data_IF_174857108397
#
_entry.id   IF_174857108397
#
_cell.length_a   1.000
_cell.length_b   1.000
_cell.length_c   1.000
_cell.angle_alpha   90.00
_cell.angle_beta   90.00
_cell.angle_gamma   90.00
#
_symmetry.space_group_name_H-M   'P 1'
#
loop_
_entity.id
_entity.type
_entity.pdbx_description
1 polymer ?
#
# COMPACT_ATOMS: atom_id res chain seq x y z
N UNK A 1 -19.96 0.51 1.91
CA UNK A 1 -18.82 0.88 2.50
C UNK A 1 -17.84 2.55 2.33
N UNK A 2 -18.67 2.67 0.47
CA UNK A 2 -17.92 4.05 0.74
C UNK A 2 -18.55 5.23 2.15
N UNK A 3 -19.85 5.17 2.15
CA UNK A 3 -20.22 6.27 3.25
C UNK A 3 -19.03 6.19 4.28
N UNK A 4 -18.54 5.06 4.87
CA UNK A 4 -17.78 4.40 6.54
C UNK A 4 -16.51 5.13 6.01
N UNK A 5 -15.72 4.99 4.29
CA UNK A 5 -14.58 5.60 3.81
C UNK A 5 -14.33 6.94 4.02
N UNK A 6 -15.43 7.88 3.69
CA UNK A 6 -15.70 9.44 3.70
C UNK A 6 -16.18 9.75 5.69
N UNK A 7 -16.35 8.65 6.48
CA UNK A 7 -16.29 9.08 7.48
C UNK A 7 -15.25 8.88 8.89
N UNK A 8 -14.65 7.80 8.51
CA UNK A 8 -13.18 7.49 8.69
C UNK A 8 -12.14 8.52 8.66
N UNK A 9 -11.77 8.84 7.11
CA UNK A 9 -11.50 10.08 6.47
C UNK A 9 -11.50 10.98 7.62
N UNK A 10 -11.95 11.66 8.09
CA UNK A 10 -12.29 12.85 8.70
C UNK A 10 -12.42 12.28 10.18
N UNK A 11 -12.59 11.22 10.81
CA UNK A 11 -12.63 11.17 11.88
C UNK A 11 -11.03 11.26 12.81
N UNK A 12 -10.24 10.47 12.16
CA UNK A 12 -8.66 10.31 12.44
C UNK A 12 -8.45 9.41 13.75
N UNK A 13 -8.16 10.20 15.30
CA UNK A 13 -8.24 9.60 16.45
C UNK A 13 -9.51 8.93 17.07
N UNK A 14 -10.65 9.90 16.67
CA UNK A 14 -11.86 8.99 16.70
C UNK A 14 -12.35 8.05 16.57
N UNK A 15 -11.58 7.05 15.24
CA UNK A 15 -11.95 6.04 14.89
C UNK A 15 -11.44 4.94 15.61
N UNK A 16 -10.60 5.38 17.04
CA UNK A 16 -9.71 4.04 17.45
C UNK A 16 -11.01 3.65 18.90
N UNK A 17 -12.09 4.18 19.19
CA UNK A 17 -12.96 3.81 19.71
C UNK A 17 -13.87 2.34 18.98
N UNK A 18 -13.81 2.50 17.57
CA UNK A 18 -14.36 1.66 17.08
C UNK A 18 -13.48 0.69 16.40
N UNK A 19 -12.47 0.42 16.73
CA UNK A 19 -11.53 -0.65 16.27
C UNK A 19 -12.03 -1.76 16.09
N UNK A 20 -12.52 -2.48 16.52
CA UNK A 20 -13.12 -4.04 16.82
C UNK A 20 -13.72 -4.02 15.67
N UNK A 21 -14.74 -3.10 15.27
CA UNK A 21 -15.87 -2.84 13.95
C UNK A 21 -15.58 -2.70 13.01
N UNK A 22 -14.55 -2.14 13.20
CA UNK A 22 -13.33 -1.64 11.56
C UNK A 22 -13.03 -2.59 11.38
N UNK A 23 -12.26 -3.22 11.94
CA UNK A 23 -11.07 -4.03 11.72
C UNK A 23 -12.31 -5.66 11.62
N UNK A 24 -13.21 -6.06 11.99
CA UNK A 24 -13.96 -6.73 11.70
C UNK A 24 -14.98 -6.69 9.99
N UNK A 25 -15.34 -5.07 9.63
CA UNK A 25 -15.74 -5.02 8.79
C UNK A 25 -14.96 -5.03 7.32
N UNK A 26 -13.45 -4.74 7.87
CA UNK A 26 -12.23 -4.60 6.98
C UNK A 26 -12.03 -6.19 6.71
N UNK A 27 -11.94 -6.91 7.36
CA UNK A 27 -11.98 -8.86 7.13
C UNK A 27 -13.26 -9.36 6.62
N UNK A 28 -13.92 -8.97 7.04
CA UNK A 28 -15.44 -8.90 6.14
C UNK A 28 -15.08 -8.89 4.75
N UNK A 29 -14.99 -7.81 4.41
CA UNK A 29 -15.28 -7.12 3.38
C UNK A 29 -13.90 -7.95 2.19
N UNK A 30 -12.78 -8.40 2.73
CA UNK A 30 -11.46 -9.05 2.28
C UNK A 30 -11.86 -10.26 1.78
N UNK A 31 -12.58 -11.30 3.09
CA UNK A 31 -13.08 -12.95 2.31
C UNK A 31 -14.30 -12.58 1.89
N UNK A 32 -15.35 -11.56 1.59
CA UNK A 32 -16.44 -12.06 0.86
C UNK A 32 -16.16 -12.77 -0.45
N UNK A 33 -16.87 -13.49 -0.37
CA UNK A 33 -17.07 -14.52 -1.62
C UNK A 33 -18.69 -14.08 -2.33
N UNK A 34 -18.36 -13.92 -3.74
CA UNK A 34 -19.59 -13.54 -4.58
C UNK A 34 -20.43 -15.00 -4.75
N UNK A 35 -19.30 -16.17 -5.25
CA UNK A 35 -19.49 -17.35 -5.07
C UNK A 35 -18.62 -18.16 -4.65
N UNK A 36 -18.91 -19.98 -4.33
CA UNK A 36 -17.94 -20.31 -3.18
C UNK A 36 -16.78 -20.20 -4.05
N UNK A 37 -15.72 -19.76 -3.14
CA UNK A 37 -14.40 -19.78 -3.29
C UNK A 37 -14.09 -18.52 -4.28
N UNK A 38 -14.90 -17.60 -4.72
CA UNK A 38 -14.53 -16.59 -5.47
C UNK A 38 -14.91 -15.36 -4.54
N UNK A 39 -13.54 -14.14 -4.45
CA UNK A 39 -13.69 -13.33 -3.82
C UNK A 39 -14.31 -11.89 -4.91
N UNK A 40 -15.12 -11.75 -4.22
CA UNK A 40 -15.33 -10.35 -5.26
C UNK A 40 -13.97 -9.26 -5.14
N UNK A 41 -13.87 -8.85 -6.70
CA UNK A 41 -13.06 -7.97 -6.37
C UNK A 41 -13.30 -6.45 -5.86
N UNK A 42 -14.69 -6.53 -5.90
CA UNK A 42 -15.27 -5.00 -5.85
C UNK A 42 -15.46 -5.03 -3.92
N UNK A 43 -15.77 -5.98 -3.61
CA UNK A 43 -15.65 -5.78 -1.78
C UNK A 43 -14.68 -5.64 -1.87
N UNK A 44 -13.67 -6.54 -1.97
CA UNK A 44 -12.01 -6.54 -2.15
C UNK A 44 -11.46 -5.14 -1.91
N UNK A 45 -11.81 -4.51 -2.85
CA UNK A 45 -11.16 -3.24 -3.38
C UNK A 45 -11.80 -1.99 -2.26
N UNK A 46 -13.43 -2.33 -1.57
CA UNK A 46 -13.51 -1.46 -0.92
C UNK A 46 -12.92 -1.71 0.19
N UNK A 47 -13.15 -2.84 0.89
CA UNK A 47 -12.61 -2.71 1.90
C UNK A 47 -10.91 -2.31 2.02
N UNK A 48 -10.11 -2.94 1.01
CA UNK A 48 -8.33 -2.57 0.75
C UNK A 48 -9.04 -0.27 0.85
N UNK A 49 -9.42 -0.17 0.02
CA UNK A 49 -9.39 1.29 -0.04
C UNK A 49 -9.86 1.62 1.63
N UNK A 50 -10.72 1.11 2.31
CA UNK A 50 -11.44 1.83 3.40
C UNK A 50 -9.89 1.75 4.48
N UNK A 51 -9.04 0.54 4.35
CA UNK A 51 -8.25 0.14 5.27
C UNK A 51 -7.00 1.18 4.79
N UNK A 52 -6.72 1.29 3.50
CA UNK A 52 -5.89 2.74 3.18
C UNK A 52 -6.10 4.43 3.87
N UNK A 53 -7.64 4.41 3.68
CA UNK A 53 -8.01 5.39 4.63
C UNK A 53 -8.06 5.71 5.77
N UNK A 54 -8.40 4.86 6.32
CA UNK A 54 -8.11 4.64 7.96
C UNK A 54 -6.38 4.63 8.48
N UNK A 55 -5.81 3.39 7.66
CA UNK A 55 -4.33 3.93 8.03
C UNK A 55 -3.95 5.92 7.66
N UNK A 56 -4.34 6.25 6.61
CA UNK A 56 -4.16 7.57 6.29
C UNK A 56 -4.47 8.44 7.55
N UNK A 57 -5.90 8.52 7.65
CA UNK A 57 -6.63 8.98 8.58
C UNK A 57 -5.81 9.03 9.99
N UNK A 58 -5.48 8.05 10.44
CA UNK A 58 -4.42 7.98 11.72
C UNK A 58 -3.41 8.52 11.89
N UNK A 59 -2.39 8.70 10.28
CA UNK A 59 -0.90 9.29 10.47
C UNK A 59 -1.14 10.63 9.94
N UNK A 60 -2.57 11.36 9.32
CA UNK A 60 -1.85 12.60 9.55
C UNK A 60 -2.29 13.48 9.92
N UNK A 61 -1.95 14.65 9.88
CA UNK A 61 -2.27 15.86 10.46
C UNK A 61 -3.16 16.87 9.68
N UNK A 62 -4.30 17.05 10.13
CA UNK A 62 -5.64 17.32 9.85
C UNK A 62 -6.12 18.77 10.32
N UNK A 63 -6.88 19.76 9.97
CA UNK A 63 -7.30 20.72 10.70
C UNK A 63 -8.80 20.42 11.26
N UNK A 64 -9.29 20.83 12.76
CA UNK A 64 -10.39 20.35 13.51
C UNK A 64 -11.58 20.90 12.82
N UNK A 65 -11.15 22.25 12.41
CA UNK A 65 -12.13 23.21 12.15
C UNK A 65 -11.90 23.95 10.47
N UNK A 66 -12.90 24.05 9.82
CA UNK A 66 -12.45 24.47 8.49
C UNK A 66 -13.42 26.11 7.88
N UNK A 67 -13.85 25.92 9.32
CA UNK A 67 -14.66 27.60 9.31
C UNK A 67 -13.94 29.03 8.84
N UNK A 68 -14.87 29.92 8.26
CA UNK A 68 -13.99 30.98 7.98
C UNK A 68 -13.98 32.20 9.21
N UNK A 69 -14.61 31.43 10.55
CA UNK A 69 -14.62 32.15 11.80
C UNK A 69 -13.91 31.25 12.64
N UNK A 70 -13.40 31.71 13.91
CA UNK A 70 -12.79 30.98 15.27
C UNK A 70 -14.33 30.34 15.39
N UNK A 71 -13.88 29.11 16.42
CA UNK A 71 -14.77 28.30 17.01
C UNK A 71 -15.66 29.18 18.36
N UNK A 72 -15.09 29.82 18.76
CA UNK A 72 -15.47 30.90 19.86
C UNK A 72 -16.57 31.88 19.06
N UNK A 73 -16.13 32.39 18.21
CA UNK A 73 -17.34 33.51 17.36
C UNK A 73 -18.48 32.45 16.69
N UNK A 74 -18.00 31.57 16.11
CA UNK A 74 -18.94 30.67 15.29
C UNK A 74 -20.28 29.93 16.30
N UNK A 75 -20.29 30.19 17.72
CA UNK A 75 -20.91 29.59 18.88
C UNK A 75 -21.64 30.96 19.33
N UNK A 76 -21.28 31.65 19.38
CA UNK A 76 -21.56 32.88 19.70
C UNK A 76 -23.14 33.25 18.85
N UNK A 77 -24.63 33.20 19.76
CA UNK A 77 -25.81 33.80 19.76
C UNK A 77 -26.19 34.47 19.03
N UNK A 78 -25.32 35.50 19.23
CA UNK A 78 -25.38 37.13 18.76
C UNK A 78 -24.80 36.92 17.17
N UNK A 79 -23.41 36.60 17.32
CA UNK A 79 -22.84 36.44 15.99
C UNK A 79 -23.57 35.64 14.75
N UNK A 80 -24.60 34.42 15.76
CA UNK A 80 -25.47 33.45 14.23
C UNK A 80 -26.27 34.51 13.95
N UNK A 81 -27.05 35.68 14.56
CA UNK A 81 -28.18 36.25 13.98
C UNK A 81 -27.47 37.34 13.16
N UNK A 82 -25.99 37.73 12.90
CA UNK A 82 -25.14 39.19 12.14
C UNK A 82 -24.34 38.29 11.35
N UNK A 83 -24.64 36.93 10.56
CA UNK A 83 -23.27 36.13 10.16
C UNK A 83 -23.01 36.98 9.08
N UNK A 84 -23.92 36.93 8.27
CA UNK A 84 -24.14 37.62 6.78
C UNK A 84 -23.19 39.30 6.85
N UNK A 85 -22.83 39.87 8.62
CA UNK A 85 -22.27 41.27 7.78
C UNK A 85 -20.71 40.77 8.08
N UNK A 86 -20.39 39.48 8.02
CA UNK A 86 -18.87 39.34 8.43
C UNK A 86 -18.81 38.79 6.85
N UNK A 87 -20.00 38.23 5.72
CA UNK A 87 -19.72 37.35 4.38
C UNK A 87 -18.58 38.54 3.87
N UNK A 88 -17.36 37.97 2.93
CA UNK A 88 -16.55 38.39 2.18
C UNK A 88 -15.31 39.05 2.66
N UNK A 89 -15.38 39.26 4.67
CA UNK A 89 -14.34 39.33 4.92
C UNK A 89 -13.11 38.43 5.20
N UNK A 90 -12.04 38.94 4.61
CA UNK A 90 -10.98 37.94 4.90
C UNK A 90 -10.00 38.21 5.50
N UNK A 91 -9.20 37.23 6.18
CA UNK A 91 -8.15 37.05 7.79
C UNK A 91 -7.34 36.89 6.44
N UNK A 92 -6.20 37.68 7.47
CA UNK A 92 -5.01 37.44 7.13
C UNK A 92 -4.64 36.04 7.91
N UNK A 93 -3.43 35.35 7.15
CA UNK A 93 -2.66 34.08 7.90
C UNK A 93 -2.43 33.98 9.34
N UNK A 94 -1.43 34.94 9.36
CA UNK A 94 -1.08 35.08 10.90
C UNK A 94 -2.56 35.43 11.57
N UNK A 95 -3.60 35.60 11.18
CA UNK A 95 -4.70 35.93 12.82
C UNK A 95 -5.51 34.42 11.97
N UNK A 96 -5.03 34.19 11.28
CA UNK A 96 -6.32 32.62 11.33
C UNK A 96 -5.96 31.62 12.37
N UNK A 97 -6.87 31.51 13.18
CA UNK A 97 -6.72 30.59 14.16
C UNK A 97 -7.10 29.17 13.66
N UNK A 98 -5.76 28.37 13.22
CA UNK A 98 -6.24 27.28 12.97
C UNK A 98 -6.12 25.72 13.66
N UNK A 99 -6.49 25.20 14.26
CA UNK A 99 -6.53 24.24 15.24
C UNK A 99 -6.03 22.73 14.35
N UNK A 100 -4.91 22.71 14.47
CA UNK A 100 -4.52 20.99 14.41
C UNK A 100 -4.60 19.85 14.74
N UNK A 101 -5.24 19.10 14.69
CA UNK A 101 -4.87 17.48 14.84
C UNK A 101 -3.72 16.86 14.50
N UNK A 102 -2.86 16.68 15.84
CA UNK A 102 -1.83 15.86 15.46
C UNK A 102 -2.21 14.38 15.59
N UNK A 103 -1.62 13.49 15.08
CA UNK A 103 -1.96 11.97 15.30
C UNK A 103 -1.63 11.77 16.70
N UNK A 104 -2.37 11.09 17.51
CA UNK A 104 -2.06 10.70 18.75
C UNK A 104 -1.12 9.19 18.89
N UNK A 105 -0.61 8.77 19.67
CA UNK A 105 0.42 7.80 20.17
C UNK A 105 -0.52 6.58 19.92
N UNK A 106 -1.38 6.57 20.29
CA UNK A 106 -2.24 5.23 20.64
C UNK A 106 -3.06 5.15 18.77
N UNK A 107 -2.94 6.19 18.31
CA UNK A 107 -3.46 6.00 16.87
C UNK A 107 -2.49 5.56 15.87
N UNK A 108 -1.55 5.81 16.33
CA UNK A 108 0.01 5.91 15.65
C UNK A 108 0.36 4.56 15.77
N UNK A 109 0.30 3.60 17.00
CA UNK A 109 0.62 2.68 17.51
C UNK A 109 -0.14 1.27 16.69
N UNK A 110 -1.79 1.89 16.62
CA UNK A 110 -2.43 1.57 15.90
C UNK A 110 -2.62 0.98 14.24
N UNK A 111 -2.07 2.25 13.77
CA UNK A 111 -1.79 2.16 12.52
C UNK A 111 -0.46 1.22 11.84
N UNK A 112 0.36 1.18 13.06
CA UNK A 112 1.35 0.75 13.04
C UNK A 112 0.87 -1.19 12.59
N UNK A 113 0.17 -1.68 13.76
CA UNK A 113 -0.46 -2.78 14.33
C UNK A 113 -1.14 -3.40 13.17
N UNK A 114 -2.12 -2.27 12.38
CA UNK A 114 -2.95 -2.73 11.26
C UNK A 114 -2.01 -2.83 9.95
N UNK A 115 -1.16 -2.31 9.89
CA UNK A 115 -0.23 -2.20 8.66
C UNK A 115 0.85 -3.51 9.00
N UNK A 116 1.44 -3.80 9.69
CA UNK A 116 1.42 -5.41 9.88
C UNK A 116 0.54 -6.27 9.79
N UNK A 117 -0.51 -6.80 10.54
CA UNK A 117 -1.48 -7.28 10.53
C UNK A 117 -2.14 -7.44 8.92
N UNK A 118 -2.29 -6.62 8.16
CA UNK A 118 -2.90 -6.26 6.85
C UNK A 118 -1.62 -6.78 5.48
N UNK A 119 -0.29 -6.94 6.28
CA UNK A 119 0.62 -7.32 5.16
C UNK A 119 1.50 -8.66 5.24
N UNK A 120 1.15 -8.94 6.83
CA UNK A 120 2.32 -10.12 7.20
C UNK A 120 1.77 -11.72 6.02
N UNK A 121 0.84 -11.97 6.26
CA UNK A 121 0.00 -12.76 5.17
C UNK A 121 0.30 -12.75 3.47
N UNK A 122 -0.03 -11.57 3.34
CA UNK A 122 0.38 -11.32 1.92
C UNK A 122 1.42 -11.34 1.48
N UNK A 123 2.42 -10.90 2.52
CA UNK A 123 3.99 -11.10 2.31
C UNK A 123 4.36 -12.44 2.22
N UNK A 124 3.84 -13.47 3.27
CA UNK A 124 4.26 -14.39 3.34
C UNK A 124 3.64 -15.47 1.76
N UNK A 125 2.88 -15.00 0.97
CA UNK A 125 2.34 -15.55 -0.04
C UNK A 125 3.08 -14.73 -1.27
N UNK A 126 3.70 -13.59 -1.50
CA UNK A 126 4.14 -13.02 -2.04
C UNK A 126 6.01 -14.05 -2.00
N UNK A 127 6.49 -13.78 -0.77
CA UNK A 127 8.04 -14.61 -0.57
C UNK A 127 7.69 -16.28 -1.00
N UNK A 128 6.76 -16.80 -1.01
CA UNK A 128 6.38 -18.01 -1.15
C UNK A 128 6.58 -18.09 -2.94
N UNK A 129 5.58 -17.36 -3.69
CA UNK A 129 5.84 -17.41 -5.17
C UNK A 129 7.19 -17.28 -5.71
N UNK A 130 7.93 -16.52 -5.05
CA UNK A 130 9.08 -16.02 -5.48
C UNK A 130 9.91 -16.74 -5.35
N UNK A 131 10.14 -17.80 -4.28
CA UNK A 131 10.90 -19.19 -4.21
C UNK A 131 10.67 -20.23 -4.98
N UNK A 132 9.26 -20.65 -5.09
CA UNK A 132 8.55 -21.21 -6.43
C UNK A 132 8.64 -20.72 -7.64
N UNK A 133 9.52 -19.48 -7.77
CA UNK A 133 10.27 -19.33 -9.51
C UNK A 133 11.21 -19.45 -9.66
N UNK A 134 12.52 -19.49 -8.89
CA UNK A 134 13.79 -19.45 -8.56
C UNK A 134 13.93 -21.35 -9.15
N UNK A 135 13.15 -22.33 -8.32
CA UNK A 135 13.44 -23.50 -8.53
C UNK A 135 13.19 -24.20 -9.91
N UNK A 136 11.91 -23.19 -10.55
CA UNK A 136 11.42 -23.94 -11.61
C UNK A 136 12.42 -23.16 -12.78
N UNK A 137 13.30 -21.94 -12.43
CA UNK A 137 14.31 -21.86 -13.50
C UNK A 137 15.39 -22.34 -12.97
N UNK A 138 15.71 -22.57 -12.28
CA UNK A 138 16.92 -23.88 -11.89
C UNK A 138 16.75 -25.29 -12.45
N UNK A 139 15.44 -25.42 -12.43
CA UNK A 139 15.54 -26.94 -13.07
C UNK A 139 15.40 -27.48 -14.67
N UNK A 140 14.92 -25.81 -15.00
CA UNK A 140 14.67 -25.90 -16.37
C UNK A 140 15.92 -25.44 -17.49
N UNK A 141 16.93 -24.75 -16.68
CA UNK A 141 18.66 -24.79 -16.64
C UNK A 141 19.05 -25.76 -16.95
N UNK A 142 18.92 -27.28 -16.12
CA UNK A 142 19.62 -28.17 -15.27
C UNK A 142 19.19 -29.37 -16.84
N UNK A 143 17.73 -29.31 -16.89
CA UNK A 143 17.16 -30.05 -18.29
C UNK A 143 17.87 -30.34 -19.56
N UNK A 144 18.26 -28.53 -19.77
CA UNK A 144 18.83 -28.54 -21.21
C UNK A 144 20.49 -28.35 -21.09
N UNK A 145 20.66 -29.04 -20.44
CA UNK A 145 22.28 -29.52 -20.41
C UNK A 145 23.06 -30.87 -20.59
N UNK A 146 21.95 -31.77 -20.87
CA UNK A 146 22.43 -33.22 -21.09
C UNK A 146 21.96 -33.33 -22.41
N UNK A 147 22.05 -33.01 -23.55
CA UNK A 147 22.19 -33.64 -24.52
C UNK A 147 23.12 -33.13 -25.33
N UNK A 148 24.44 -33.12 -25.12
CA UNK A 148 25.34 -33.06 -26.08
C UNK A 148 27.08 -32.86 -25.30
N UNK A 149 27.37 -34.74 -25.55
CA UNK A 149 28.82 -34.83 -26.38
C UNK A 149 28.79 -36.37 -25.92
N UNK A 150 29.36 -37.10 -27.63
CA UNK A 150 29.63 -37.78 -27.74
C UNK A 150 31.16 -37.58 -28.64
N UNK A 151 32.12 -38.49 -27.27
CA UNK A 151 33.61 -38.01 -28.19
C UNK A 151 34.27 -37.13 -28.02
N UNK A 152 35.43 -36.58 -27.14
CA UNK A 152 36.65 -36.97 -28.15
C UNK A 152 37.99 -36.98 -26.81
N UNK A 153 39.14 -37.30 -26.83
CA UNK A 153 40.06 -37.83 -25.62
C UNK A 153 41.01 -36.67 -26.00
N UNK A 154 41.32 -35.87 -25.58
CA UNK A 154 42.83 -35.21 -25.11
C UNK A 154 43.42 -34.58 -24.24
N UNK A 155 44.47 -34.83 -23.59
CA UNK A 155 44.72 -34.11 -22.31
C UNK A 155 45.39 -32.79 -22.36
N UNK A 156 44.95 -31.85 -21.05
CA UNK A 156 46.26 -31.23 -20.54
C UNK A 156 45.66 -30.07 -19.19
N UNK A 157 45.81 -30.32 -18.00
CA UNK A 157 46.82 -29.74 -17.15
C UNK A 157 46.07 -27.84 -17.08
N UNK A 158 45.99 -28.00 -15.52
CA UNK A 158 46.38 -26.40 -15.11
C UNK A 158 45.33 -25.49 -14.72
N UNK A 159 44.96 -25.23 -13.51
CA UNK A 159 44.56 -23.84 -13.31
C UNK A 159 43.65 -23.18 -12.35
N UNK A 160 43.73 -22.73 -11.04
CA UNK A 160 42.84 -22.06 -10.22
C UNK A 160 42.20 -20.78 -11.19
N UNK A 161 41.15 -20.09 -10.75
CA UNK A 161 40.78 -18.71 -10.87
C UNK A 161 39.39 -18.33 -10.90
N UNK A 162 38.52 -18.29 -9.62
CA UNK A 162 37.42 -17.77 -9.47
C UNK A 162 37.73 -16.41 -9.65
N UNK A 163 36.14 -15.36 -10.58
CA UNK A 163 35.72 -14.75 -10.03
C UNK A 163 34.10 -14.90 -11.00
N UNK A 164 33.21 -14.92 -9.79
CA UNK A 164 32.16 -14.57 -9.84
C UNK A 164 31.68 -13.25 -9.86
N UNK A 165 31.25 -12.65 -10.80
CA UNK A 165 30.90 -10.82 -10.84
C UNK A 165 30.47 -10.52 -11.94
N UNK A 166 28.89 -10.29 -11.83
CA UNK A 166 27.78 -9.69 -12.14
C UNK A 166 27.24 -10.58 -13.09
N UNK A 167 25.90 -10.61 -12.46
CA UNK A 167 24.31 -10.56 -12.74
C UNK A 167 23.39 -10.44 -11.90
N UNK A 168 23.27 -9.35 -10.55
CA UNK A 168 21.74 -9.60 -10.10
C UNK A 168 20.79 -7.88 -10.73
N UNK A 169 21.15 -7.73 -12.41
CA UNK A 169 20.45 -6.75 -12.51
C UNK A 169 18.89 -6.77 -13.69
N UNK A 170 18.93 -8.09 -13.78
CA UNK A 170 18.02 -8.89 -14.40
C UNK A 170 16.72 -9.27 -13.97
N UNK A 171 16.51 -9.32 -12.63
CA UNK A 171 15.53 -10.21 -12.34
C UNK A 171 14.13 -9.65 -11.39
N UNK A 172 14.00 -7.91 -11.43
CA UNK A 172 13.24 -7.16 -10.89
C UNK A 172 12.31 -7.06 -12.09
N UNK A 173 12.74 -6.78 -13.25
CA UNK A 173 11.69 -6.11 -14.50
C UNK A 173 11.09 -7.13 -14.71
N UNK A 174 11.68 -8.92 -14.58
CA UNK A 174 10.66 -9.33 -15.37
C UNK A 174 9.24 -10.21 -14.30
N UNK A 175 9.88 -10.14 -12.86
CA UNK A 175 8.35 -9.87 -11.81
C UNK A 175 7.55 -9.08 -12.29
N UNK A 176 8.24 -7.32 -12.61
CA UNK A 176 7.49 -6.86 -12.81
C UNK A 176 6.44 -6.60 -13.69
N UNK A 177 7.33 -7.22 -15.07
CA UNK A 177 6.21 -7.30 -16.28
C UNK A 177 5.38 -8.33 -16.36
N UNK A 178 5.39 -9.77 -15.51
CA UNK A 178 4.60 -10.42 -15.32
C UNK A 178 3.46 -10.36 -14.32
N UNK A 179 4.08 -9.59 -13.68
CA UNK A 179 2.55 -8.77 -12.63
C UNK A 179 1.68 -7.73 -13.53
N UNK A 180 2.35 -6.80 -14.76
CA UNK A 180 1.58 -6.38 -15.11
C UNK A 180 0.75 -7.04 -16.59
N UNK A 181 1.71 -8.04 -16.43
CA UNK A 181 0.79 -8.84 -17.46
C UNK A 181 -0.84 -9.72 -16.92
N UNK A 182 -0.16 -9.98 -15.66
CA UNK A 182 -0.85 -10.62 -14.91
C UNK A 182 -2.72 -9.80 -14.62
N UNK A 183 -2.24 -8.20 -14.82
CA UNK A 183 -2.98 -7.34 -14.58
C UNK A 183 -4.16 -6.64 -15.97
N UNK A 184 -3.36 -7.22 -17.32
CA UNK A 184 -3.83 -7.25 -18.06
C UNK A 184 -4.86 -8.18 -19.26
N UNK A 185 -4.55 -9.58 -18.43
CA UNK A 185 -5.55 -10.45 -18.83
C UNK A 185 -5.18 -11.30 -20.34
N UNK A 186 -4.17 -11.53 -20.35
CA UNK A 186 -3.97 -12.35 -21.72
C UNK A 186 -3.97 -14.07 -21.23
N UNK A 187 -5.21 -14.78 -21.72
CA UNK A 187 -5.37 -15.73 -21.84
C UNK A 187 -4.86 -16.53 -22.82
N UNK A 188 -3.76 -17.78 -22.54
CA UNK A 188 -3.29 -18.05 -23.28
C UNK A 188 -2.74 -19.29 -22.46
N UNK A 189 -3.42 -20.64 -23.11
CA UNK A 189 -2.67 -22.29 -22.65
C UNK A 189 -3.31 -22.76 -21.49
N UNK A 190 -3.69 -23.25 -21.74
CA UNK A 190 -4.35 -24.76 -21.29
C UNK A 190 -3.84 -25.57 -19.90
N UNK A 191 -2.63 -25.36 -19.40
CA UNK A 191 -1.44 -26.27 -18.24
C UNK A 191 -1.88 -26.36 -17.04
N UNK A 192 -2.76 -25.12 -16.32
CA UNK A 192 -2.37 -24.32 -15.24
C UNK A 192 -3.72 -24.12 -14.70
N UNK A 193 -4.52 -25.77 -14.26
CA UNK A 193 -5.52 -25.45 -13.06
C UNK A 193 -4.89 -25.27 -11.75
N UNK A 194 -4.13 -25.68 -11.01
CA UNK A 194 -3.29 -25.29 -10.03
C UNK A 194 -2.60 -24.00 -10.25
N UNK A 195 -1.94 -23.76 -11.17
CA UNK A 195 -1.26 -22.01 -11.20
C UNK A 195 -2.59 -21.10 -11.33
N UNK A 196 -3.54 -21.50 -11.53
CA UNK A 196 -4.67 -20.36 -11.63
C UNK A 196 -4.86 -19.50 -10.61
N UNK A 197 -5.30 -20.94 -9.74
CA UNK A 197 -5.11 -20.08 -8.13
C UNK A 197 -4.51 -19.69 -7.51
N UNK A 198 -3.50 -19.99 -7.86
CA UNK A 198 -1.68 -19.40 -7.04
C UNK A 198 -2.02 -17.98 -7.47
N UNK A 199 -2.14 -17.95 -8.58
CA UNK A 199 -1.99 -16.75 -9.60
C UNK A 199 -3.29 -15.39 -9.51
N UNK A 200 -4.00 -16.03 -8.81
CA UNK A 200 -5.39 -15.42 -8.50
C UNK A 200 -5.02 -14.73 -6.61
N UNK A 201 -4.68 -15.88 -5.96
CA UNK A 201 -4.11 -15.38 -4.75
C UNK A 201 -3.07 -14.48 -4.84
N UNK A 202 -1.52 -14.26 -5.54
CA UNK A 202 -0.99 -13.47 -5.62
C UNK A 202 -1.30 -12.14 -6.35
N UNK A 203 -2.43 -12.11 -6.92
CA UNK A 203 -3.01 -11.28 -7.30
C UNK A 203 -3.49 -10.32 -6.03
N UNK A 204 -4.44 -10.60 -5.60
CA UNK A 204 -4.95 -10.16 -4.24
C UNK A 204 -3.80 -10.08 -3.27
N UNK A 205 -3.03 -10.57 -2.59
CA UNK A 205 -1.53 -10.34 -1.81
C UNK A 205 -0.91 -9.45 -2.55
N UNK A 206 -0.43 -9.21 -3.19
CA UNK A 206 0.10 -7.99 -3.86
C UNK A 206 -0.77 -6.66 -4.18
N UNK A 207 -1.80 -6.69 -4.43
CA UNK A 207 -2.89 -5.47 -4.26
C UNK A 207 -3.30 -5.08 -2.63
N UNK A 208 -3.49 -6.06 -1.68
CA UNK A 208 -3.21 -5.80 -0.77
C UNK A 208 -2.17 -5.07 0.18
N UNK A 209 -0.98 -5.66 -0.51
CA UNK A 209 0.49 -4.45 0.12
C UNK A 209 0.49 -3.51 -0.46
N UNK A 210 -0.19 -3.02 -1.79
CA UNK A 210 0.15 -1.77 -2.13
C UNK A 210 -0.65 -0.77 -1.60
N UNK A 211 -2.16 -1.64 -1.40
CA UNK A 211 -3.17 -0.35 -0.68
C UNK A 211 -2.76 -0.03 0.84
N UNK A 212 -2.00 -0.85 1.76
CA UNK A 212 -1.37 -0.60 2.66
C UNK A 212 -0.73 0.69 2.35
N UNK A 213 0.89 -0.22 1.92
CA UNK A 213 1.34 1.09 1.43
C UNK A 213 1.20 2.24 0.92
N UNK A 214 0.00 2.41 0.21
CA UNK A 214 -0.06 3.79 -0.21
C UNK A 214 -0.84 4.58 0.88
N UNK A 215 -1.54 3.77 1.80
CA UNK A 215 -2.41 4.42 2.36
C UNK A 215 -1.00 5.16 3.99
N UNK A 216 -0.34 4.29 4.18
CA UNK A 216 1.37 4.89 4.58
C UNK A 216 1.95 5.73 3.80
N UNK A 217 2.04 5.44 2.79
CA UNK A 217 2.88 7.08 2.13
C UNK A 217 2.15 7.76 1.74
N UNK A 218 0.75 8.02 1.82
CA UNK A 218 0.22 9.30 1.37
C UNK A 218 -0.02 10.20 2.41
N UNK A 219 1.06 9.63 3.49
CA UNK A 219 0.36 10.32 4.62
C UNK A 219 2.00 11.08 5.48
N UNK A 220 2.93 10.40 4.58
CA UNK A 220 4.28 11.20 4.46
C UNK A 220 4.42 12.52 4.18
N UNK A 221 5.06 13.19 4.62
CA UNK A 221 5.28 14.89 3.95
C UNK A 221 5.84 14.35 2.57
N UNK A 222 5.74 14.99 1.50
CA UNK A 222 6.50 15.03 0.23
C UNK A 222 8.28 15.72 1.07
N UNK A 223 8.97 15.00 2.03
CA UNK A 223 10.04 15.20 2.11
C UNK A 223 10.78 14.93 1.08
N UNK A 224 10.71 15.79 -0.31
CA UNK A 224 11.25 16.33 -1.39
C UNK A 224 12.71 17.10 -0.74
N UNK A 225 13.63 16.63 -0.41
CA UNK A 225 14.94 16.91 0.38
C UNK A 225 14.80 18.49 -0.06
N UNK A 226 14.85 19.08 1.00
CA UNK A 226 15.77 20.01 1.04
C UNK A 226 16.77 20.12 1.29
N UNK A 227 17.56 19.33 0.51
CA UNK A 227 18.91 19.48 0.01
C UNK A 227 19.23 20.97 -0.68
N UNK A 228 19.68 21.77 0.36
CA UNK A 228 20.55 23.12 -0.50
C UNK A 228 19.90 24.47 -0.73
N UNK A 229 18.69 24.59 -0.10
CA UNK A 229 18.74 26.21 0.07
C UNK A 229 19.49 27.11 0.97
N UNK A 230 21.00 27.18 0.81
CA UNK A 230 21.39 28.36 2.14
C UNK A 230 20.91 29.39 1.49
N UNK A 231 20.42 30.04 2.49
CA UNK A 231 19.69 31.13 2.65
C UNK A 231 20.72 31.78 3.81
N UNK A 232 21.67 32.51 3.04
CA UNK A 232 22.32 33.60 3.47
C UNK A 232 21.50 34.90 3.28
N UNK A 233 20.98 34.90 5.19
CA UNK A 233 20.87 35.84 5.60
C UNK A 233 22.07 37.08 5.92
N UNK A 234 21.97 38.43 4.64
CA UNK A 234 22.73 39.28 5.24
C UNK A 234 21.63 40.76 5.78
#
# INVERSE_FOLDING_TARGET
TNVARFIIEEAGDAAIGYREQLIALIEGGIKTEERPGVISNKVFKAANRLLSTLLHSLVTCRTVECRSVPPSVWRDPEWQRTHYDSWGKTVRVSEAEVEWRRPSREGLQWAADLAARFTQEPMAIIRRYVASSDTTTASASASSGEQAQKGSVDATDGGAGAKAGGDAKYKASDVAARLVSLQLGEEGSSAAKGSSKEAVELKFAVQRVRFVMEGIAASLPLWEGEDGGKEDYN
#
